data_IF_173418730539
#
_entry.id   IF_173418730539
#
_cell.length_a   1.000
_cell.length_b   1.000
_cell.length_c   1.000
_cell.angle_alpha   90.00
_cell.angle_beta   90.00
_cell.angle_gamma   90.00
#
_symmetry.space_group_name_H-M   'P 1'
#
loop_
_entity.id
_entity.type
_entity.pdbx_description
1 polymer ?
#
# COMPACT_ATOMS: atom_id res chain seq x y z
N UNK A 1 23.54 -56.91 -17.28
CA UNK A 1 23.97 -55.40 -17.46
C UNK A 1 23.21 -53.92 -18.79
N UNK A 2 22.04 -53.98 -17.60
CA UNK A 2 20.61 -53.51 -18.11
C UNK A 2 20.30 -52.67 -17.23
N UNK A 3 20.63 -51.24 -16.83
CA UNK A 3 20.27 -50.24 -16.26
C UNK A 3 20.54 -48.62 -16.22
N UNK A 4 20.94 -48.96 -17.81
CA UNK A 4 20.93 -46.95 -17.94
C UNK A 4 19.93 -46.78 -19.12
N UNK A 5 18.89 -47.55 -19.37
CA UNK A 5 18.11 -46.78 -20.42
C UNK A 5 16.82 -46.24 -20.05
N UNK A 6 16.36 -46.40 -18.51
CA UNK A 6 15.36 -46.25 -17.76
C UNK A 6 15.19 -44.58 -18.00
N UNK A 7 16.19 -43.78 -17.70
CA UNK A 7 16.38 -42.77 -17.25
C UNK A 7 16.22 -41.10 -18.32
N UNK A 8 16.48 -42.02 -19.82
CA UNK A 8 16.65 -41.40 -20.62
C UNK A 8 15.24 -40.61 -20.97
N UNK A 9 14.12 -41.25 -21.35
CA UNK A 9 12.62 -41.62 -21.46
C UNK A 9 12.11 -40.63 -20.62
N UNK A 10 12.11 -40.28 -19.45
CA UNK A 10 11.30 -40.17 -18.48
C UNK A 10 11.89 -38.00 -18.78
N UNK A 11 13.09 -37.65 -19.19
CA UNK A 11 13.55 -36.14 -19.24
C UNK A 11 12.85 -35.62 -20.67
N UNK A 12 12.48 -36.04 -21.83
CA UNK A 12 11.97 -35.69 -23.21
C UNK A 12 10.10 -35.85 -22.59
N UNK A 13 9.88 -35.91 -22.11
CA UNK A 13 8.42 -36.46 -21.63
C UNK A 13 8.22 -34.72 -20.83
N UNK A 14 9.12 -33.76 -19.93
CA UNK A 14 9.32 -33.19 -19.27
C UNK A 14 9.28 -31.73 -20.01
N UNK A 15 9.95 -31.89 -20.92
CA UNK A 15 10.38 -30.81 -22.06
C UNK A 15 9.33 -30.51 -23.05
N UNK A 16 8.76 -31.73 -23.40
CA UNK A 16 7.53 -31.59 -24.65
C UNK A 16 5.99 -30.87 -23.73
N UNK A 17 5.59 -30.65 -22.22
CA UNK A 17 5.11 -29.96 -22.04
C UNK A 17 4.98 -28.29 -21.39
N UNK A 18 6.47 -27.89 -21.37
CA UNK A 18 7.12 -26.41 -21.50
C UNK A 18 7.23 -25.87 -22.36
N UNK A 19 7.15 -26.22 -23.97
CA UNK A 19 7.23 -25.80 -25.51
C UNK A 19 6.13 -24.14 -25.04
N UNK A 20 6.61 -23.26 -25.32
CA UNK A 20 5.66 -22.22 -25.69
C UNK A 20 4.69 -22.41 -27.02
N UNK A 21 3.46 -22.21 -26.85
CA UNK A 21 2.84 -22.38 -28.17
C UNK A 21 2.77 -21.02 -28.77
N UNK A 22 3.46 -20.86 -30.29
CA UNK A 22 3.57 -19.85 -31.16
C UNK A 22 1.97 -19.82 -31.65
N UNK A 23 0.89 -20.64 -31.82
CA UNK A 23 -0.03 -20.10 -32.30
C UNK A 23 -0.87 -19.74 -31.60
N UNK A 24 -0.72 -18.00 -31.18
CA UNK A 24 -1.91 -17.60 -30.77
C UNK A 24 -2.30 -16.48 -31.99
N UNK A 25 -3.45 -16.38 -32.93
CA UNK A 25 -3.81 -15.71 -34.02
C UNK A 25 -3.64 -13.96 -33.31
N UNK A 26 -3.41 -13.37 -34.30
CA UNK A 26 -3.41 -11.81 -34.51
C UNK A 26 -4.43 -11.15 -34.07
N UNK A 27 -4.82 -10.80 -33.05
CA UNK A 27 -6.24 -9.90 -32.83
C UNK A 27 -5.81 -8.58 -33.63
N UNK A 28 -6.82 -7.85 -34.23
CA UNK A 28 -6.58 -6.60 -35.26
C UNK A 28 -6.44 -5.49 -34.70
N UNK A 29 -5.65 -4.63 -35.35
CA UNK A 29 -5.72 -3.24 -34.46
C UNK A 29 -6.70 -2.85 -34.22
N UNK A 30 -7.13 -2.04 -32.98
CA UNK A 30 -8.11 -1.18 -32.78
C UNK A 30 -7.81 0.19 -31.18
N UNK A 31 -8.12 0.85 -31.50
CA UNK A 31 -8.28 1.90 -30.58
C UNK A 31 -6.42 2.25 -29.59
N UNK A 32 -5.75 3.13 -30.06
CA UNK A 32 -5.23 4.27 -29.67
C UNK A 32 -6.19 4.90 -28.81
N UNK A 33 -6.86 4.41 -28.07
CA UNK A 33 -7.30 5.46 -26.54
C UNK A 33 -6.82 4.76 -25.41
N UNK A 34 -5.54 4.96 -25.32
CA UNK A 34 -5.22 4.88 -23.53
C UNK A 34 -5.78 6.50 -23.01
N UNK A 35 -6.77 5.98 -22.76
CA UNK A 35 -7.12 6.79 -21.46
C UNK A 35 -6.28 6.84 -20.40
N UNK A 36 -5.61 8.25 -20.29
CA UNK A 36 -4.50 8.34 -19.18
C UNK A 36 -5.46 8.40 -17.86
N UNK A 37 -5.90 7.31 -17.40
CA UNK A 37 -6.45 7.74 -15.87
C UNK A 37 -5.96 7.86 -14.94
N UNK A 38 -5.99 9.35 -14.54
CA UNK A 38 -5.74 9.70 -13.32
C UNK A 38 -5.58 9.28 -12.09
N UNK A 39 -4.11 9.06 -12.14
CA UNK A 39 -4.03 8.21 -10.29
C UNK A 39 -4.42 9.57 -9.50
N UNK A 40 -5.23 9.47 -9.05
CA UNK A 40 -5.65 10.18 -7.80
C UNK A 40 -5.03 9.90 -6.64
N UNK A 41 -4.04 10.58 -6.16
CA UNK A 41 -3.66 10.52 -5.30
C UNK A 41 -4.68 10.59 -4.06
N UNK A 42 -5.02 9.37 -3.09
CA UNK A 42 -5.33 9.08 -1.89
C UNK A 42 -4.49 9.60 -1.23
N UNK A 43 -3.85 10.84 -1.03
CA UNK A 43 -2.99 11.99 0.03
C UNK A 43 -4.16 11.71 1.33
N UNK A 44 -4.66 10.70 1.92
CA UNK A 44 -5.40 10.91 3.18
C UNK A 44 -4.62 11.86 4.30
N UNK A 45 -5.12 13.80 4.41
CA UNK A 45 -4.44 14.04 5.26
C UNK A 45 -5.34 13.37 6.36
N UNK A 46 -4.09 12.81 7.27
CA UNK A 46 -3.82 12.54 8.79
C UNK A 46 -3.95 14.38 9.26
N UNK A 47 -5.17 14.61 10.03
CA UNK A 47 -4.69 15.50 10.76
C UNK A 47 -3.79 15.39 12.33
N UNK A 48 -2.95 16.10 11.43
CA UNK A 48 -1.70 16.48 12.80
C UNK A 48 -2.50 17.37 13.36
N UNK A 49 -2.74 17.05 14.93
CA UNK A 49 -2.97 17.93 16.23
C UNK A 49 -1.42 18.61 16.32
N UNK A 50 -1.36 20.48 16.00
CA UNK A 50 -0.48 20.68 15.96
C UNK A 50 -0.06 20.69 17.60
N UNK A 51 0.82 20.90 18.11
CA UNK A 51 1.13 21.12 19.41
C UNK A 51 1.29 22.90 19.24
N UNK A 52 0.64 23.44 20.17
CA UNK A 52 0.60 24.81 20.14
C UNK A 52 2.11 25.32 20.48
N UNK A 53 3.09 25.44 19.37
CA UNK A 53 4.72 25.73 19.80
C UNK A 53 4.52 27.27 20.49
N UNK A 54 4.82 27.62 21.75
CA UNK A 54 4.69 29.03 22.78
C UNK A 54 5.69 29.77 21.35
N UNK A 55 5.23 30.75 21.07
CA UNK A 55 5.68 31.64 20.52
C UNK A 55 6.61 32.74 21.84
N UNK A 56 7.77 32.13 22.25
CA UNK A 56 8.45 32.90 22.77
C UNK A 56 8.91 34.15 22.30
N UNK A 57 8.53 34.81 22.54
CA UNK A 57 8.69 36.28 22.07
C UNK A 57 9.59 36.93 23.02
N UNK A 58 10.84 36.57 22.67
CA UNK A 58 12.37 37.61 23.22
C UNK A 58 12.32 39.07 22.60
N UNK A 59 11.82 40.14 23.41
CA UNK A 59 11.60 40.99 23.10
C UNK A 59 12.95 41.65 24.02
N UNK A 60 13.87 42.01 23.07
CA UNK A 60 15.39 42.57 23.14
C UNK A 60 14.71 43.68 23.51
N UNK A 61 14.94 43.94 25.21
CA UNK A 61 14.90 45.78 25.40
C UNK A 61 16.10 46.41 24.85
N UNK A 62 16.22 47.58 24.21
CA UNK A 62 16.80 48.36 23.36
C UNK A 62 18.37 48.62 23.64
N UNK A 63 18.96 49.15 23.06
CA UNK A 63 19.88 50.51 23.55
C UNK A 63 19.71 51.92 22.65
N UNK A 64 19.94 52.66 23.38
CA UNK A 64 19.55 54.21 22.86
C UNK A 64 20.71 54.51 21.80
N UNK A 65 19.71 55.43 20.94
CA UNK A 65 20.07 56.61 19.92
C UNK A 65 21.85 57.32 20.43
N UNK A 66 22.34 57.03 18.99
CA UNK A 66 23.52 57.98 19.23
C UNK A 66 23.04 58.80 17.58
N UNK A 67 22.63 59.68 17.22
CA UNK A 67 22.74 60.59 16.47
C UNK A 67 24.22 61.19 16.52
N UNK A 68 25.24 61.13 15.43
CA UNK A 68 26.03 62.68 14.96
C UNK A 68 27.00 61.67 13.97
N UNK A 69 27.06 61.95 12.67
CA UNK A 69 27.50 62.61 11.70
C UNK A 69 28.80 62.26 11.62
N UNK A 70 28.73 61.03 10.28
CA UNK A 70 30.37 60.99 9.94
C UNK A 70 29.86 60.20 8.19
N UNK A 71 30.81 61.44 7.40
CA UNK A 71 30.17 60.83 6.42
C UNK A 71 31.04 59.26 6.07
N UNK A 72 30.31 58.46 5.22
CA UNK A 72 31.15 57.26 4.91
C UNK A 72 30.39 56.20 4.07
N UNK A 73 30.10 56.14 3.02
CA UNK A 73 30.32 55.06 2.39
C UNK A 73 29.58 53.69 3.05
N UNK A 74 27.94 53.17 3.12
CA UNK A 74 27.43 52.46 3.42
C UNK A 74 27.91 51.48 2.40
N UNK A 75 29.18 50.79 2.13
CA UNK A 75 29.53 49.56 1.13
C UNK A 75 28.62 48.50 1.84
N UNK A 76 27.96 48.13 1.51
CA UNK A 76 27.09 46.64 0.99
C UNK A 76 27.96 45.95 1.09
N UNK A 77 28.67 44.75 2.35
CA UNK A 77 29.84 44.04 2.61
C UNK A 77 29.51 43.12 0.99
N UNK A 78 30.25 43.53 0.20
CA UNK A 78 30.23 42.90 -1.42
C UNK A 78 30.09 40.77 -0.99
N UNK A 79 29.63 40.55 -1.58
CA UNK A 79 29.41 39.35 -1.57
C UNK A 79 30.58 38.52 -1.90
N UNK A 80 31.26 37.77 -0.87
CA UNK A 80 32.75 37.52 -1.03
C UNK A 80 32.70 36.17 -0.57
N UNK A 81 33.63 35.10 -0.96
CA UNK A 81 34.03 34.21 -0.49
C UNK A 81 33.87 33.73 1.06
N UNK A 82 33.94 34.88 2.01
CA UNK A 82 33.82 35.13 3.38
C UNK A 82 32.56 35.04 4.17
N UNK A 83 31.67 34.94 3.29
CA UNK A 83 29.89 35.01 3.77
C UNK A 83 29.98 34.16 4.87
N UNK A 84 29.00 34.05 6.17
CA UNK A 84 28.72 32.76 7.02
C UNK A 84 28.56 31.64 6.36
N UNK A 85 28.00 31.40 5.15
CA UNK A 85 27.69 30.40 4.17
C UNK A 85 28.68 29.61 3.70
N UNK A 86 29.77 30.40 3.22
CA UNK A 86 30.46 30.06 2.36
C UNK A 86 32.11 29.44 4.11
N UNK A 87 31.79 29.77 4.98
CA UNK A 87 32.87 29.37 5.82
C UNK A 87 31.95 28.34 6.71
N UNK A 88 30.90 27.90 6.97
CA UNK A 88 29.86 26.82 7.48
C UNK A 88 29.94 25.89 6.32
N UNK A 89 29.92 25.90 5.27
CA UNK A 89 30.24 24.85 4.19
C UNK A 89 31.88 24.24 3.96
N UNK A 90 32.70 25.38 4.17
CA UNK A 90 34.26 24.48 3.86
C UNK A 90 34.37 24.20 5.52
N UNK A 91 33.82 24.95 6.58
CA UNK A 91 34.01 23.78 8.03
C UNK A 91 33.42 22.58 7.94
N UNK A 92 31.92 22.38 7.11
CA UNK A 92 31.36 21.26 7.11
C UNK A 92 32.48 20.36 6.23
N UNK A 93 32.55 20.77 5.38
CA UNK A 93 33.63 20.24 4.07
C UNK A 93 34.97 19.52 4.65
N UNK A 94 35.93 20.15 5.48
CA UNK A 94 36.76 19.99 6.27
C UNK A 94 36.47 18.91 7.61
N UNK A 95 35.32 19.31 8.31
CA UNK A 95 34.77 18.20 8.88
C UNK A 95 34.91 16.80 8.21
N UNK A 96 33.65 16.56 7.02
CA UNK A 96 33.63 15.25 6.67
C UNK A 96 35.29 14.58 6.19
N UNK A 97 35.94 15.37 5.46
CA UNK A 97 37.01 14.96 4.75
C UNK A 97 37.33 14.07 6.27
N UNK A 98 37.97 14.88 7.80
CA UNK A 98 38.53 14.61 8.57
C UNK A 98 37.96 13.41 9.21
N UNK A 99 36.78 13.20 9.33
CA UNK A 99 35.84 12.10 9.78
C UNK A 99 35.85 11.32 9.05
N UNK A 100 36.23 11.08 7.49
CA UNK A 100 36.36 10.27 6.66
C UNK A 100 37.69 9.49 6.87
N UNK A 101 38.89 10.43 6.88
CA UNK A 101 40.25 9.89 7.31
C UNK A 101 40.66 8.99 8.39
N UNK A 102 39.77 9.37 9.82
CA UNK A 102 39.81 8.83 10.76
C UNK A 102 38.38 8.07 11.25
N UNK A 103 37.79 8.07 10.34
CA UNK A 103 36.73 7.05 10.75
C UNK A 103 37.39 5.47 11.16
N UNK A 104 36.81 4.95 12.60
CA UNK A 104 37.32 3.78 12.81
C UNK A 104 37.20 2.86 11.49
N UNK A 105 37.35 1.82 11.85
CA UNK A 105 37.63 0.44 10.43
C UNK A 105 36.22 0.19 10.59
N UNK A 106 35.31 -0.56 9.40
CA UNK A 106 33.94 -0.84 9.37
C UNK A 106 33.83 -1.88 9.94
N UNK A 107 33.53 -2.06 10.87
CA UNK A 107 33.55 -3.19 11.75
C UNK A 107 32.32 -3.10 13.25
N UNK A 108 32.10 -4.42 13.52
CA UNK A 108 30.63 -4.19 14.29
C UNK A 108 31.20 -4.11 15.25
N UNK A 109 32.70 -3.61 15.87
CA UNK A 109 33.28 -3.24 16.76
C UNK A 109 33.20 -2.02 16.82
N UNK A 110 33.12 -1.11 16.14
CA UNK A 110 32.89 0.39 16.01
C UNK A 110 32.20 0.92 17.42
N UNK A 111 32.58 1.67 18.10
CA UNK A 111 31.63 1.63 19.15
C UNK A 111 30.41 2.37 19.16
N UNK A 112 30.40 3.05 18.01
CA UNK A 112 29.46 4.20 17.09
C UNK A 112 28.03 3.16 16.90
N UNK A 113 28.65 1.88 16.04
CA UNK A 113 27.92 1.08 15.29
C UNK A 113 26.80 0.06 16.60
N UNK A 114 27.80 -0.38 17.98
CA UNK A 114 27.72 -1.00 18.78
C UNK A 114 26.06 -0.12 20.04
N UNK A 115 26.45 1.07 20.12
CA UNK A 115 25.81 1.68 20.16
C UNK A 115 24.48 1.85 19.76
N UNK A 116 24.54 2.41 18.53
CA UNK A 116 23.10 2.27 17.29
C UNK A 116 22.32 0.80 17.51
N UNK A 117 23.07 0.02 17.63
CA UNK A 117 22.78 -1.81 17.25
C UNK A 117 22.03 -2.03 18.98
N UNK A 118 22.34 -1.22 20.49
CA UNK A 118 21.87 -1.66 21.51
C UNK A 118 20.35 -0.83 20.59
N UNK A 119 20.12 0.45 20.39
CA UNK A 119 18.92 0.74 20.55
C UNK A 119 18.01 0.40 19.04
N UNK A 120 18.83 -0.49 18.31
CA UNK A 120 18.09 -0.36 16.93
C UNK A 120 17.30 -2.09 17.48
N UNK A 121 16.42 -2.02 16.57
CA UNK A 121 15.31 -3.25 16.60
C UNK A 121 15.64 -4.41 16.16
N UNK A 122 16.01 -5.72 16.60
CA UNK A 122 16.37 -6.93 16.12
C UNK A 122 15.96 -7.75 15.20
N UNK A 123 16.71 -7.67 14.17
CA UNK A 123 16.62 -8.54 12.55
C UNK A 123 14.99 -9.03 12.90
N UNK A 124 14.80 -10.55 13.93
CA UNK A 124 13.97 -11.30 13.94
C UNK A 124 12.78 -10.65 14.37
N UNK A 125 12.65 -9.34 14.84
CA UNK A 125 11.22 -8.72 15.34
C UNK A 125 10.84 -8.10 13.66
N UNK A 126 11.31 -7.62 12.77
CA UNK A 126 11.05 -7.11 11.43
C UNK A 126 10.61 -8.83 10.67
N UNK A 127 11.62 -9.48 10.72
CA UNK A 127 11.09 -10.69 10.20
C UNK A 127 9.80 -11.25 10.42
N UNK A 128 9.41 -11.40 11.55
CA UNK A 128 7.99 -11.57 11.75
C UNK A 128 6.75 -10.57 12.28
N UNK A 129 7.03 -9.35 11.52
CA UNK A 129 6.48 -8.41 11.10
C UNK A 129 5.70 -8.43 9.61
N UNK A 130 6.98 -8.91 9.31
CA UNK A 130 6.65 -9.01 7.70
C UNK A 130 5.58 -10.15 7.24
N UNK A 131 6.95 -11.34 7.99
CA UNK A 131 5.61 -12.80 7.97
C UNK A 131 4.01 -12.50 8.26
N UNK A 132 3.88 -11.59 9.28
CA UNK A 132 2.80 -11.21 9.69
C UNK A 132 2.07 -10.64 8.18
N UNK A 133 2.33 -9.34 7.72
CA UNK A 133 1.86 -8.39 6.81
C UNK A 133 1.77 -10.04 5.71
N UNK A 134 2.46 -10.31 5.20
CA UNK A 134 2.38 -11.56 4.06
C UNK A 134 0.98 -12.38 4.45
N UNK A 135 0.83 -12.64 5.55
CA UNK A 135 -0.29 -13.67 5.54
C UNK A 135 -1.83 -12.64 5.92
N UNK A 136 -1.58 -11.06 6.44
CA UNK A 136 -2.79 -10.08 6.24
C UNK A 136 -3.02 -10.08 4.85
N UNK A 137 -1.90 -9.86 4.21
CA UNK A 137 -2.22 -9.03 2.46
C UNK A 137 -2.57 -10.21 1.92
N UNK A 138 -2.29 -12.41 2.24
CA UNK A 138 -3.32 -12.78 1.61
C UNK A 138 -4.14 -13.14 2.10
N UNK A 139 -4.36 -12.81 3.22
CA UNK A 139 -6.09 -13.29 3.62
C UNK A 139 -7.03 -11.96 2.77
N UNK A 140 -6.43 -10.71 2.84
CA UNK A 140 -7.32 -9.77 2.14
C UNK A 140 -7.18 -10.06 0.66
N UNK A 141 -6.77 -10.75 -0.25
CA UNK A 141 -6.55 -11.09 -1.26
C UNK A 141 -7.60 -11.93 -1.43
N UNK A 142 -7.68 -12.90 -0.60
CA UNK A 142 -8.70 -14.43 -0.54
C UNK A 142 -10.12 -13.65 -0.40
N UNK A 143 -10.29 -13.05 0.68
CA UNK A 143 -11.21 -12.10 1.01
C UNK A 143 -11.91 -11.95 -0.50
N UNK A 144 -11.13 -10.54 -0.79
CA UNK A 144 -11.75 -10.24 -1.83
C UNK A 144 -11.96 -11.04 -2.95
N UNK A 145 -11.19 -12.23 -3.16
CA UNK A 145 -11.70 -13.32 -4.79
C UNK A 145 -13.12 -13.84 -4.07
N UNK A 146 -13.31 -13.90 -2.88
CA UNK A 146 -14.34 -14.82 -2.72
C UNK A 146 -15.51 -13.30 -2.52
N UNK A 147 -15.17 -12.75 -2.29
CA UNK A 147 -16.37 -10.94 -2.36
C UNK A 147 -16.61 -11.11 -3.81
N UNK A 148 -15.86 -11.07 -4.76
CA UNK A 148 -15.77 -10.80 -6.49
C UNK A 148 -16.12 -11.67 -6.73
N UNK A 149 -16.24 -13.33 -6.34
CA UNK A 149 -16.96 -14.30 -6.56
C UNK A 149 -18.25 -14.13 -6.60
N UNK A 150 -18.98 -13.79 -5.52
CA UNK A 150 -19.67 -13.70 -4.76
C UNK A 150 -21.36 -13.43 -5.70
N UNK A 151 -21.89 -13.73 -6.28
CA UNK A 151 -23.46 -13.44 -6.93
C UNK A 151 -24.32 -12.84 -5.56
N UNK A 152 -24.85 -11.80 -5.66
CA UNK A 152 -26.29 -11.06 -5.49
C UNK A 152 -26.88 -12.29 -5.75
N UNK A 153 -27.76 -12.69 -3.93
CA UNK A 153 -29.09 -13.38 -4.65
C UNK A 153 -30.52 -12.85 -5.40
N UNK A 154 -30.61 -13.26 -6.32
CA UNK A 154 -31.81 -12.91 -7.05
C UNK A 154 -32.66 -12.44 -6.32
N UNK A 155 -33.03 -10.83 -6.56
CA UNK A 155 -34.00 -10.29 -5.71
C UNK A 155 -35.47 -10.61 -6.39
N UNK A 156 -36.32 -11.74 -5.83
CA UNK A 156 -37.11 -11.90 -6.86
C UNK A 156 -38.45 -10.83 -6.31
N UNK A 157 -38.72 -9.92 -6.83
CA UNK A 157 -39.94 -9.07 -6.21
C UNK A 157 -41.58 -9.44 -6.67
N UNK A 158 -41.90 -10.16 -5.87
CA UNK A 158 -43.38 -10.35 -6.14
C UNK A 158 -44.32 -9.41 -5.93
N UNK A 159 -44.98 -9.04 -6.86
CA UNK A 159 -46.16 -7.98 -7.39
C UNK A 159 -46.89 -8.32 -6.26
N UNK A 160 -47.43 -9.45 -5.82
CA UNK A 160 -48.61 -9.68 -5.01
C UNK A 160 -47.69 -10.55 -4.03
N UNK A 161 -47.53 -10.37 -2.90
CA UNK A 161 -46.84 -11.14 -1.45
C UNK A 161 -48.12 -11.91 -0.92
N UNK A 162 -49.16 -11.62 -1.14
CA UNK A 162 -50.26 -12.00 -0.89
C UNK A 162 -50.74 -13.54 -1.21
N UNK A 163 -50.13 -13.82 -2.51
CA UNK A 163 -50.47 -15.12 -2.95
C UNK A 163 -49.45 -16.18 -2.16
N UNK A 164 -48.51 -15.37 -1.30
CA UNK A 164 -47.62 -16.48 -0.74
C UNK A 164 -48.55 -17.48 0.15
N UNK A 165 -49.14 -16.28 1.52
CA UNK A 165 -50.30 -16.88 2.01
C UNK A 165 -51.56 -17.75 1.46
N UNK A 166 -52.07 -17.26 0.08
CA UNK A 166 -53.34 -17.91 -0.14
C UNK A 166 -52.75 -19.52 -0.46
N UNK A 167 -51.35 -20.09 -0.78
CA UNK A 167 -50.52 -21.10 -1.24
C UNK A 167 -51.42 -22.03 -0.26
N UNK A 168 -52.81 -22.75 -0.44
CA UNK A 168 -53.27 -24.28 0.01
C UNK A 168 -52.28 -25.01 0.41
N UNK A 169 -52.57 -26.11 0.78
CA UNK A 169 -51.25 -27.28 1.37
C UNK A 169 -51.84 -27.78 0.13
N UNK A 170 -53.07 -28.45 -0.47
CA UNK A 170 -53.36 -28.89 -1.35
C UNK A 170 -53.94 -28.64 -2.81
N UNK A 171 -52.98 -27.56 -2.74
CA UNK A 171 -52.96 -26.80 -3.99
C UNK A 171 -54.49 -26.45 -5.04
N UNK A 172 -54.89 -26.04 -3.88
CA UNK A 172 -56.60 -25.64 -4.35
C UNK A 172 -56.12 -23.93 -4.18
N UNK A 173 -57.02 -23.36 -5.14
CA UNK A 173 -57.00 -22.01 -5.63
C UNK A 173 -58.10 -21.64 -4.44
N UNK A 174 -57.61 -20.50 -3.82
CA UNK A 174 -59.05 -19.73 -3.37
C UNK A 174 -60.28 -19.64 -3.99
N UNK A 175 -61.25 -20.13 -3.79
CA UNK A 175 -62.59 -20.28 -4.30
C UNK A 175 -62.84 -21.35 -5.32
N UNK A 176 -61.90 -22.30 -5.51
CA UNK A 176 -61.96 -23.52 -6.07
C UNK A 176 -62.56 -24.21 -5.46
N UNK A 177 -64.01 -25.10 -6.09
CA UNK A 177 -64.66 -26.11 -5.45
C UNK A 177 -63.69 -27.41 -5.48
N UNK A 178 -63.52 -28.15 -4.01
CA UNK A 178 -63.42 -29.50 -4.69
C UNK A 178 -64.19 -30.37 -5.21
N UNK A 179 -63.41 -31.36 -6.04
CA UNK A 179 -64.07 -32.15 -6.86
C UNK A 179 -64.39 -33.28 -6.13
N UNK A 180 -66.29 -33.48 -5.69
CA UNK A 180 -66.60 -34.71 -5.09
C UNK A 180 -67.28 -35.37 -5.92
N UNK A 181 -66.48 -35.55 -6.98
CA UNK A 181 -66.83 -37.09 -7.61
C UNK A 181 -67.01 -38.24 -7.19
N UNK A 182 -65.69 -38.59 -6.05
CA UNK A 182 -65.54 -39.44 -5.38
C UNK A 182 -66.11 -39.81 -4.00
N UNK A 183 -67.05 -39.22 -3.44
CA UNK A 183 -67.59 -38.94 -2.45
C UNK A 183 -69.23 -39.96 -2.86
N UNK A 184 -69.16 -41.07 -1.54
CA UNK A 184 -70.12 -42.18 -1.48
C UNK A 184 -70.70 -41.94 0.10
N UNK A 185 -71.65 -41.67 0.24
CA UNK A 185 -72.51 -41.46 1.59
C UNK A 185 -72.93 -42.79 1.80
N UNK A 186 -72.05 -42.77 3.04
CA UNK A 186 -72.78 -44.68 3.68
C UNK A 186 -73.97 -44.24 4.43
N UNK A 187 -75.19 -44.65 4.32
CA UNK A 187 -75.83 -45.02 4.84
C UNK A 187 -76.15 -46.10 5.70
#
# INVERSE_FOLDING_TARGET
MESSEVTSTSRKVWESAFAPNENIPASPSESKNMHLARAGILLRPKLHTSPVSSQLRLASSGNHARDELLDGAHYSPEGGFSTPFWRNALLLSLLAVSFYKWAPPRGDDAYLTRWIAHYSTPRETWARLNEKHMLQSQQVTDDVAVHGRATRPAIIRHRYPQSLEQASPHLQGVGSVPDMSGVTIRT
#
